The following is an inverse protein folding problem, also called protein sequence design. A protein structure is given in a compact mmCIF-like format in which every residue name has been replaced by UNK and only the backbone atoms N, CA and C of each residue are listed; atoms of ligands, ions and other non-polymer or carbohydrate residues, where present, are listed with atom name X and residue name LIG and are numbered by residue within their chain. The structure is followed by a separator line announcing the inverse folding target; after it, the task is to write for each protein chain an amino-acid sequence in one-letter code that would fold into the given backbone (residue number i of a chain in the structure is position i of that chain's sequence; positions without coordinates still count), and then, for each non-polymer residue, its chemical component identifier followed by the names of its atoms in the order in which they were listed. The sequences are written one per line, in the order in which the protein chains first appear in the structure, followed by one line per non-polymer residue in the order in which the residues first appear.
data_IF_008312156787
#
_entry.id   IF_008312156787
#
_cell.length_a   1.000
_cell.length_b   1.000
_cell.length_c   1.000
_cell.angle_alpha   90.00
_cell.angle_beta   90.00
_cell.angle_gamma   90.00
#
_symmetry.space_group_name_H-M   'P 1'
#
loop_
_entity.id
_entity.type
_entity.pdbx_description
1 polymer ?
#
# COMPACT_ATOMS: atom_id res chain seq x y z
N UNK A 1 2.05 -6.58 0.33
CA UNK A 1 3.23 -5.45 0.01
C UNK A 1 3.37 -4.34 1.41
N UNK A 2 4.68 -4.21 2.22
CA UNK A 2 4.68 -3.51 3.30
C UNK A 2 4.76 -1.68 2.93
N UNK A 3 3.33 -0.72 3.60
CA UNK A 3 3.61 0.33 3.43
C UNK A 3 3.82 1.31 4.59
N UNK A 4 4.97 2.16 4.79
CA UNK A 4 5.31 2.61 5.99
C UNK A 4 4.34 4.00 5.68
N UNK A 5 3.75 5.11 6.77
CA UNK A 5 2.95 5.73 6.85
C UNK A 5 3.70 7.24 7.95
N UNK A 6 3.46 8.32 7.68
CA UNK A 6 3.97 8.95 8.56
C UNK A 6 3.36 9.54 9.71
N UNK A 7 1.69 9.65 9.49
CA UNK A 7 1.03 10.57 10.62
C UNK A 7 -0.07 9.19 10.68
N UNK A 8 0.40 7.80 11.57
CA UNK A 8 -0.38 7.03 11.79
C UNK A 8 -0.92 5.54 10.41
N UNK A 9 -1.39 4.74 10.75
CA UNK A 9 -1.80 3.51 9.70
C UNK A 9 -3.16 3.82 9.23
N UNK A 10 -3.85 3.25 8.57
CA UNK A 10 -4.99 3.15 8.07
C UNK A 10 -5.54 1.99 8.73
N UNK A 11 -6.90 1.77 9.00
CA UNK A 11 -7.77 0.64 9.67
C UNK A 11 -7.40 -0.20 8.86
N UNK A 12 -7.56 -1.54 9.20
CA UNK A 12 -7.64 -2.49 8.33
C UNK A 12 -8.98 -2.60 6.96
N UNK A 13 -8.94 -3.21 6.23
CA UNK A 13 -9.44 -3.12 5.24
C UNK A 13 -9.62 -1.98 4.33
N UNK A 14 -8.64 -1.11 4.68
CA UNK A 14 -9.01 -0.05 4.26
C UNK A 14 -8.49 -0.04 2.47
N UNK A 15 -8.71 0.43 1.77
CA UNK A 15 -8.19 0.54 -0.03
C UNK A 15 -7.13 1.58 0.24
N UNK A 16 -5.54 1.50 -0.67
CA UNK A 16 -4.52 2.32 -0.81
C UNK A 16 -4.53 2.54 -2.38
N UNK A 17 -5.04 3.22 -2.21
CA UNK A 17 -4.75 3.33 -4.48
C UNK A 17 -3.45 4.62 -4.91
N UNK A 18 -2.45 3.39 -5.26
CA UNK A 18 -1.11 4.05 -6.41
C UNK A 18 -1.29 4.01 -7.49
N UNK A 19 -1.06 5.19 -7.75
CA UNK A 19 -1.16 6.21 -9.17
C UNK A 19 0.39 6.27 -9.73
N UNK A 20 0.32 5.22 -10.94
CA UNK A 20 1.55 5.35 -11.76
C UNK A 20 2.15 6.68 -12.27
N UNK A 21 3.09 6.38 -12.85
CA UNK A 21 3.36 7.32 -13.44
C UNK A 21 2.49 7.76 -15.40
N UNK A 22 2.45 6.49 -15.57
CA UNK A 22 1.63 6.09 -16.65
C UNK A 22 -0.32 6.18 -16.56
N UNK A 23 -0.21 7.07 -15.08
CA UNK A 23 -1.68 6.85 -14.83
C UNK A 23 -2.74 5.84 -14.78
N UNK A 24 -2.20 4.26 -14.64
CA UNK A 24 -2.62 3.81 -14.07
C UNK A 24 -2.54 3.16 -13.11
N UNK A 25 -3.53 2.43 -11.72
CA UNK A 25 -3.87 2.46 -10.81
C UNK A 25 -3.68 0.92 -9.74
N UNK A 26 -3.13 0.91 -9.25
CA UNK A 26 -2.59 -0.52 -8.23
C UNK A 26 -3.75 -0.30 -7.09
N UNK A 27 -4.56 -0.88 -6.77
CA UNK A 27 -5.08 -0.70 -5.16
C UNK A 27 -4.40 -2.26 -4.52
N UNK A 28 -4.20 -1.28 -3.20
CA UNK A 28 -4.04 -2.49 -2.45
C UNK A 28 -4.77 -2.44 -0.98
N UNK A 29 -5.03 -3.72 -0.38
CA UNK A 29 -6.29 -3.98 0.94
C UNK A 29 -5.27 -3.82 2.31
N UNK A 30 -5.46 -2.93 3.03
CA UNK A 30 -4.58 -2.87 4.42
C UNK A 30 -5.13 -4.43 5.19
N UNK A 31 -4.11 -5.18 5.47
CA UNK A 31 -4.36 -7.00 5.55
C UNK A 31 -3.93 -6.88 7.17
N UNK A 32 -3.21 -6.43 7.52
CA UNK A 32 -2.29 -6.39 9.27
C UNK A 32 -1.60 -4.92 9.45
N UNK A 33 -1.78 -4.58 10.69
CA UNK A 33 -1.11 -3.89 11.27
C UNK A 33 0.42 -4.36 12.05
N UNK A 34 1.86 -4.18 11.29
CA UNK A 34 2.80 -5.18 11.48
C UNK A 34 4.02 -4.05 12.46
N UNK A 35 3.35 -2.75 12.98
CA UNK A 35 3.90 -2.13 13.80
C UNK A 35 5.03 -0.78 13.09
N UNK A 36 5.59 -0.16 14.10
CA UNK A 36 6.80 0.85 13.24
C UNK A 36 6.11 1.66 12.39
N UNK A 37 4.63 1.82 12.18
CA UNK A 37 4.14 2.77 11.53
C UNK A 37 4.01 2.28 10.15
N UNK A 38 4.04 1.13 9.98
CA UNK A 38 3.80 0.10 8.88
C UNK A 38 2.32 -0.80 9.03
N UNK A 39 2.07 -1.09 7.47
CA UNK A 39 0.99 -2.26 7.24
C UNK A 39 1.67 -2.59 6.22
N UNK A 40 0.92 -4.04 6.73
CA UNK A 40 0.92 -5.21 5.63
C UNK A 40 -0.12 -4.86 4.81
N UNK A 41 0.21 -4.88 3.38
CA UNK A 41 -1.39 -4.94 2.28
C UNK A 41 -1.35 -5.71 1.49
N UNK A 42 -2.24 -6.13 0.87
CA UNK A 42 -2.54 -7.38 -0.31
C UNK A 42 -2.71 -6.31 -1.40
N UNK A 43 -1.94 -7.08 -2.51
CA UNK A 43 -2.42 -6.05 -4.09
C UNK A 43 -3.79 -6.73 -4.72
N UNK A 44 -4.55 -6.01 -5.01
CA UNK A 44 -5.55 -6.38 -6.49
C UNK A 44 -5.00 -6.79 -7.57
N UNK A 45 -4.10 -6.09 -7.99
CA UNK A 45 -3.14 -6.24 -9.27
C UNK A 45 -1.94 -6.54 -9.46
N UNK A 46 -1.05 -7.08 -10.51
CA UNK A 46 0.66 -7.02 -10.43
C UNK A 46 0.75 -6.05 -9.89
N UNK A 47 1.94 -6.48 -8.94
CA UNK A 47 3.60 -5.54 -8.51
C UNK A 47 4.37 -4.91 -9.24
N UNK A 48 4.49 -5.78 -10.25
CA UNK A 48 5.54 -5.33 -11.27
C UNK A 48 5.71 -3.85 -11.94
N UNK A 49 6.66 -3.66 -11.44
CA UNK A 49 7.30 -2.07 -11.24
C UNK A 49 6.77 -1.29 -10.70
N UNK A 50 6.62 -1.73 -9.22
CA UNK A 50 7.18 -0.97 -7.58
C UNK A 50 7.90 -0.93 -7.10
N UNK A 51 8.40 -0.10 -6.47
CA UNK A 51 9.55 0.47 -6.00
C UNK A 51 9.49 0.50 -4.48
N UNK A 52 10.53 0.45 -3.38
CA UNK A 52 10.16 1.21 -2.42
C UNK A 52 10.85 2.56 -2.31
N UNK A 53 9.83 3.32 -1.46
CA UNK A 53 10.05 4.48 -1.45
C UNK A 53 9.21 5.52 -2.59
N UNK A 54 8.71 4.35 -3.65
CA UNK A 54 7.32 5.49 -4.18
C UNK A 54 6.31 5.88 -3.54
#
# INVERSE_FOLDING_TARGET
VDVHFVDGVPSLLNALIITKEDKSTITLEVAQHIGLDRVRAIAMQDTQGLERGM
#
